data_IF_883023680959
#
_entry.id   IF_883023680959
#
_cell.length_a   1.000
_cell.length_b   1.000
_cell.length_c   1.000
_cell.angle_alpha   90.00
_cell.angle_beta   90.00
_cell.angle_gamma   90.00
#
_symmetry.space_group_name_H-M   'P 1'
#
loop_
_entity.id
_entity.type
_entity.pdbx_description
1 polymer ?
#
# COMPACT_ATOMS: atom_id res chain seq x y z
N UNK A 1 19.56 18.75 15.56
CA UNK A 1 19.24 18.32 15.26
C UNK A 1 18.63 18.53 14.78
N UNK A 2 18.61 18.29 15.02
CA UNK A 2 18.26 18.51 14.90
C UNK A 2 17.56 18.12 14.70
N UNK A 3 17.29 18.54 14.71
CA UNK A 3 16.82 18.46 14.74
C UNK A 3 15.75 17.78 14.27
N UNK A 4 15.84 18.15 14.53
CA UNK A 4 14.58 18.17 13.45
C UNK A 4 14.17 17.56 13.16
N UNK A 5 14.64 18.12 12.27
CA UNK A 5 14.09 18.09 11.67
C UNK A 5 14.75 17.29 10.49
N UNK A 6 14.74 16.71 11.02
CA UNK A 6 14.87 15.42 10.36
C UNK A 6 13.79 14.74 10.44
N UNK A 7 12.51 14.94 10.53
CA UNK A 7 11.63 13.89 9.98
C UNK A 7 11.38 13.28 9.04
N UNK A 8 11.48 13.45 7.64
CA UNK A 8 11.62 12.10 6.73
C UNK A 8 13.02 11.41 6.48
N UNK A 9 13.88 12.10 7.28
CA UNK A 9 15.11 10.77 7.06
C UNK A 9 14.63 9.70 8.25
N UNK A 10 14.17 10.72 9.36
CA UNK A 10 14.13 9.51 10.57
C UNK A 10 12.95 8.70 10.22
N UNK A 11 12.07 8.92 9.40
CA UNK A 11 10.59 8.25 9.66
C UNK A 11 11.19 6.92 8.34
N UNK A 12 11.92 7.38 7.09
CA UNK A 12 12.71 6.64 6.80
C UNK A 12 13.55 5.33 6.79
N UNK A 13 14.55 6.02 8.39
CA UNK A 13 15.12 5.10 8.80
C UNK A 13 13.83 3.77 9.59
N UNK A 14 13.07 4.77 10.25
CA UNK A 14 12.03 3.21 10.65
C UNK A 14 11.34 2.65 10.43
N UNK A 15 11.51 2.52 9.00
CA UNK A 15 10.87 1.99 7.79
C UNK A 15 11.57 0.88 7.10
N UNK A 16 12.95 1.12 7.35
CA UNK A 16 13.89 0.86 6.43
C UNK A 16 14.16 -0.85 6.14
N UNK A 17 13.94 -1.68 5.36
CA UNK A 17 13.44 -3.03 4.84
C UNK A 17 12.35 -3.34 4.59
N UNK A 18 11.26 -2.34 5.19
CA UNK A 18 9.94 -3.00 5.09
C UNK A 18 9.70 -3.34 3.67
N UNK A 19 8.63 -4.05 3.48
CA UNK A 19 8.53 -4.57 2.24
C UNK A 19 6.99 -4.19 1.55
N UNK A 20 6.80 -3.59 0.51
CA UNK A 20 5.80 -2.90 0.50
C UNK A 20 5.49 -3.41 -1.14
N UNK A 21 3.80 -4.01 -1.29
CA UNK A 21 3.16 -4.18 -2.74
C UNK A 21 2.46 -3.22 -3.00
N UNK A 22 3.29 -2.73 -4.23
CA UNK A 22 2.75 -1.18 -5.12
C UNK A 22 1.74 -1.75 -6.09
N UNK A 23 0.43 -1.35 -5.91
CA UNK A 23 -0.28 -1.96 -6.88
C UNK A 23 -1.35 -0.82 -7.79
N UNK A 24 -0.35 -0.98 -9.16
CA UNK A 24 -0.82 0.51 -10.09
C UNK A 24 -1.40 0.28 -11.50
N UNK A 25 -2.42 0.64 -11.96
CA UNK A 25 -2.68 -0.17 -13.61
C UNK A 25 -1.37 1.26 -14.45
N UNK A 26 -1.58 1.98 -13.88
CA UNK A 26 -1.04 3.31 -14.51
C UNK A 26 0.59 3.44 -14.42
N UNK A 27 1.56 2.97 -15.91
CA UNK A 27 2.52 2.74 -15.87
C UNK A 27 3.76 4.02 -15.05
N UNK A 28 3.06 5.08 -15.10
CA UNK A 28 4.31 6.17 -15.09
C UNK A 28 3.41 6.15 -13.49
N UNK A 29 2.50 6.29 -13.05
CA UNK A 29 2.37 6.82 -11.41
C UNK A 29 3.08 5.22 -10.65
N UNK A 30 3.17 4.26 -11.38
CA UNK A 30 3.50 2.74 -10.76
C UNK A 30 5.24 2.98 -10.43
N UNK A 31 5.83 3.71 -11.55
CA UNK A 31 7.10 4.25 -11.37
C UNK A 31 7.58 5.30 -10.82
N UNK A 32 6.31 6.27 -10.63
CA UNK A 32 6.90 7.52 -9.65
C UNK A 32 6.91 6.96 -8.02
N UNK A 33 5.57 6.13 -7.86
CA UNK A 33 5.59 5.50 -6.32
C UNK A 33 6.56 4.54 -6.30
N UNK A 34 7.21 3.85 -7.04
CA UNK A 34 8.47 2.75 -6.68
C UNK A 34 9.28 3.66 -6.56
N UNK A 35 9.66 4.30 -7.22
CA UNK A 35 11.35 5.26 -6.70
C UNK A 35 10.98 6.27 -5.56
N UNK A 36 10.26 6.97 -5.15
CA UNK A 36 10.03 7.48 -3.70
C UNK A 36 9.72 6.44 -2.68
N UNK A 37 9.22 5.20 -2.43
CA UNK A 37 9.26 4.25 -1.53
C UNK A 37 10.86 3.77 -1.39
N UNK A 38 11.33 3.65 -2.76
CA UNK A 38 12.78 3.03 -2.65
C UNK A 38 13.73 3.36 -2.21
N UNK A 39 13.38 5.03 -2.47
CA UNK A 39 14.71 6.14 -1.68
C UNK A 39 14.33 6.47 -0.48
N UNK A 40 12.81 6.37 0.11
CA UNK A 40 12.59 6.53 0.74
C UNK A 40 13.30 5.32 2.08
N UNK A 41 13.65 4.06 1.39
CA UNK A 41 14.03 2.72 2.33
C UNK A 41 13.26 1.79 2.36
N UNK A 42 12.09 1.36 1.70
CA UNK A 42 11.31 0.66 1.41
C UNK A 42 12.08 -0.76 0.47
N UNK A 43 11.66 -2.03 0.53
CA UNK A 43 11.89 -2.95 -0.66
C UNK A 43 10.75 -2.68 -0.99
N UNK A 44 10.57 -2.91 -2.74
CA UNK A 44 9.17 -2.69 -3.47
C UNK A 44 8.84 -3.46 -4.56
N UNK A 45 8.13 -4.20 -4.17
CA UNK A 45 7.34 -4.99 -5.13
C UNK A 45 6.20 -4.45 -6.04
N UNK A 46 6.31 -4.52 -7.49
CA UNK A 46 4.55 -4.08 -8.27
C UNK A 46 3.93 -4.97 -8.68
N UNK A 47 2.86 -4.72 -8.88
CA UNK A 47 1.43 -5.47 -9.45
C UNK A 47 0.85 -4.20 -10.26
N UNK A 48 0.14 -4.84 -11.84
CA UNK A 48 -0.18 -3.85 -13.02
C UNK A 48 -1.75 -3.95 -12.24
N UNK A 49 -2.52 -4.81 -11.68
CA UNK A 49 -3.69 -4.48 -11.80
C UNK A 49 -4.15 -5.71 -10.36
N UNK A 50 -5.25 -5.57 -9.96
CA UNK A 50 -5.51 -6.42 -8.61
C UNK A 50 -5.46 -7.87 -9.22
N UNK A 51 -5.65 -8.06 -9.90
CA UNK A 51 -5.71 -9.55 -10.05
C UNK A 51 -4.08 -10.51 -9.72
N UNK A 52 -3.11 -9.75 -10.88
CA UNK A 52 -1.88 -9.67 -10.02
C UNK A 52 -1.44 -9.58 -9.08
N UNK A 53 -1.85 -8.53 -7.98
CA UNK A 53 -1.51 -8.80 -6.99
C UNK A 53 -2.12 -9.68 -6.11
N UNK A 54 -3.51 -10.09 -6.09
CA UNK A 54 -3.67 -11.47 -5.41
C UNK A 54 -3.13 -12.37 -5.47
N UNK A 55 -2.57 -12.70 -7.03
CA UNK A 55 -1.52 -13.81 -7.23
C UNK A 55 -0.10 -13.57 -6.53
N UNK A 56 0.10 -12.85 -6.59
CA UNK A 56 1.59 -12.45 -5.84
C UNK A 56 1.48 -12.34 -4.26
N UNK A 57 0.29 -12.43 -3.96
CA UNK A 57 0.26 -12.49 -2.60
C UNK A 57 0.09 -13.77 -2.16
N UNK A 58 -0.90 -14.30 -3.09
CA UNK A 58 -1.27 -16.18 -2.76
C UNK A 58 0.08 -16.82 -2.99
N UNK A 59 1.05 -16.69 -3.79
CA UNK A 59 1.96 -16.85 -4.17
C UNK A 59 3.19 -16.95 -3.15
N UNK A 60 3.10 -15.78 -2.20
CA UNK A 60 4.34 -15.43 -1.88
C UNK A 60 4.28 -16.03 -0.24
N UNK A 61 5.52 -16.05 0.48
CA UNK A 61 5.22 -16.34 2.06
C UNK A 61 4.62 -15.56 2.35
N UNK A 62 4.01 -15.76 3.61
CA UNK A 62 3.23 -14.86 4.22
C UNK A 62 4.35 -13.94 5.26
N UNK A 63 5.67 -13.85 4.70
CA UNK A 63 6.52 -12.88 5.58
C UNK A 63 7.21 -11.67 4.10
N UNK A 64 6.33 -11.99 2.45
CA UNK A 64 6.76 -11.76 1.57
C UNK A 64 6.77 -10.17 1.65
N UNK A 65 5.70 -9.50 2.42
CA UNK A 65 4.97 -8.11 2.18
C UNK A 65 4.48 -7.77 3.40
N UNK A 66 4.73 -6.64 4.10
CA UNK A 66 4.51 -6.08 5.52
C UNK A 66 3.29 -5.05 5.31
N UNK A 67 3.32 -4.60 3.63
CA UNK A 67 1.86 -3.62 3.56
C UNK A 67 1.47 -3.84 2.01
N UNK A 68 0.27 -3.33 1.70
CA UNK A 68 0.15 -3.05 0.43
C UNK A 68 -0.56 -1.89 -0.37
N UNK A 69 -0.04 -1.17 -1.08
CA UNK A 69 -0.61 0.16 -1.52
C UNK A 69 -1.52 -0.20 -2.42
N UNK A 70 -3.30 0.02 -2.57
CA UNK A 70 -3.53 -0.24 -3.62
C UNK A 70 -4.23 0.37 -4.28
N UNK A 71 -4.28 1.06 -5.67
CA UNK A 71 -4.61 1.80 -6.44
C UNK A 71 -6.35 0.89 -5.89
N UNK A 72 -7.36 1.47 -6.53
CA UNK A 72 -8.52 1.79 -6.12
C UNK A 72 -9.34 1.36 -7.82
N UNK A 73 -9.27 2.10 -8.36
CA UNK A 73 -9.68 2.44 -9.67
C UNK A 73 -8.83 1.60 -10.69
N UNK A 74 -8.99 0.43 -10.79
CA UNK A 74 -8.33 -0.42 -12.41
C UNK A 74 -9.07 -1.31 -13.24
N UNK A 75 -8.50 -1.64 -14.07
CA UNK A 75 -9.49 -2.66 -15.19
C UNK A 75 -9.24 -3.98 -14.30
N UNK A 76 -10.20 -4.82 -15.22
CA UNK A 76 -10.44 -5.99 -14.61
C UNK A 76 -10.89 -6.59 -13.12
N UNK A 77 -10.26 -6.23 -12.15
CA UNK A 77 -10.43 -6.36 -10.64
C UNK A 77 -9.78 -5.32 -10.26
N UNK A 78 -10.70 -4.17 -9.59
CA UNK A 78 -10.54 -3.17 -8.83
C UNK A 78 -10.13 -3.05 -7.60
N UNK A 79 -9.48 -2.29 -6.79
CA UNK A 79 -8.79 -2.54 -5.25
C UNK A 79 -9.61 -2.96 -4.56
N UNK A 80 -11.23 -2.93 -4.05
CA UNK A 80 -12.21 -3.43 -3.59
C UNK A 80 -11.75 -4.80 -3.73
N UNK A 81 -12.20 -5.07 -4.72
CA UNK A 81 -12.23 -6.63 -5.04
C UNK A 81 -10.69 -7.82 -4.68
N UNK A 82 -9.76 -7.11 -5.10
CA UNK A 82 -8.25 -7.72 -4.66
C UNK A 82 -8.39 -7.32 -3.13
N UNK A 83 -8.37 -6.66 -2.89
CA UNK A 83 -8.96 -6.27 -1.12
C UNK A 83 -9.84 -7.68 -0.52
N UNK A 84 -10.64 -7.97 -0.98
CA UNK A 84 -11.98 -8.89 -0.78
C UNK A 84 -11.02 -10.18 -1.14
N UNK A 85 -10.42 -10.49 -1.95
CA UNK A 85 -10.23 -11.67 -1.93
C UNK A 85 -8.42 -12.10 -1.20
N UNK A 86 -8.04 -11.19 -1.20
CA UNK A 86 -6.86 -11.04 -0.19
C UNK A 86 -7.28 -11.59 1.38
N UNK A 87 -8.63 -10.88 1.55
CA UNK A 87 -9.33 -11.17 3.04
C UNK A 87 -9.77 -12.55 3.56
N UNK A 88 -10.17 -12.88 1.72
CA UNK A 88 -10.73 -14.49 1.96
C UNK A 88 -9.62 -15.61 1.74
N UNK A 89 -8.12 -15.04 1.84
CA UNK A 89 -7.23 -16.40 1.60
C UNK A 89 -7.28 -16.83 3.21
N UNK A 90 -6.95 -18.66 2.88
CA UNK A 90 -6.46 -19.29 3.65
C UNK A 90 -5.72 -19.30 4.78
N UNK A 91 -4.56 -18.57 4.43
CA UNK A 91 -3.31 -18.28 5.06
C UNK A 91 -3.86 -16.77 5.97
N UNK A 92 -3.90 -16.78 7.67
CA UNK A 92 -4.42 -15.85 8.59
C UNK A 92 -3.49 -14.71 8.03
N UNK A 93 -2.21 -14.67 8.58
CA UNK A 93 -1.37 -13.60 8.21
C UNK A 93 -1.36 -12.83 6.55
N UNK A 94 -1.67 -13.98 5.64
CA UNK A 94 -1.85 -13.13 4.93
C UNK A 94 -3.16 -12.18 4.20
N UNK A 95 -3.81 -13.04 4.36
CA UNK A 95 -5.59 -12.31 4.92
C UNK A 95 -5.71 -11.24 5.75
N UNK A 96 -4.11 -10.90 6.97
CA UNK A 96 -4.58 -9.72 7.43
C UNK A 96 -3.71 -8.57 7.03
N UNK A 97 -2.71 -8.39 6.24
CA UNK A 97 -1.88 -7.67 6.07
C UNK A 97 -2.44 -6.39 5.75
N UNK A 98 -1.89 -5.18 6.63
CA UNK A 98 -2.22 -4.11 5.87
C UNK A 98 -2.65 -3.32 4.58
N UNK A 99 -3.59 -2.98 4.37
CA UNK A 99 -4.17 -2.35 2.90
C UNK A 99 -4.13 -0.87 2.88
N UNK A 100 -3.88 -0.12 2.25
CA UNK A 100 -4.04 1.04 1.93
C UNK A 100 -4.03 1.19 0.86
N UNK A 101 -5.55 1.61 0.64
CA UNK A 101 -6.24 2.10 -0.72
C UNK A 101 -5.54 3.70 -1.35
N UNK A 102 -5.40 3.37 -2.62
CA UNK A 102 -4.77 4.74 -3.36
C UNK A 102 -5.81 5.68 -4.17
N UNK A 103 -6.63 6.48 -3.68
CA UNK A 103 -7.41 7.17 -4.43
C UNK A 103 -7.16 8.79 -5.15
N UNK A 104 -8.23 8.50 -6.42
CA UNK A 104 -8.08 10.09 -6.86
C UNK A 104 -8.45 10.97 -6.32
N UNK A 105 -9.84 10.44 -5.65
CA UNK A 105 -10.49 11.39 -4.61
C UNK A 105 -10.82 10.89 -3.27
N UNK A 106 -10.55 11.68 -2.13
CA UNK A 106 -10.20 10.97 -0.67
C UNK A 106 -11.57 11.53 -0.41
N UNK A 107 -13.07 11.70 -1.08
CA UNK A 107 -14.19 11.43 -0.21
C UNK A 107 -14.66 10.66 0.64
N UNK A 108 -15.77 10.71 1.48
CA UNK A 108 -16.07 9.89 2.50
C UNK A 108 -16.25 9.19 1.74
N UNK A 109 -17.21 8.62 1.02
CA UNK A 109 -18.20 7.26 0.38
C UNK A 109 -16.83 6.59 0.18
N UNK A 110 -15.52 7.14 -0.78
CA UNK A 110 -14.19 6.17 -0.83
C UNK A 110 -14.20 5.37 0.46
N UNK A 111 -13.63 6.13 1.63
CA UNK A 111 -13.23 5.88 2.56
C UNK A 111 -13.91 4.74 3.43
N UNK A 112 -15.60 4.94 3.26
CA UNK A 112 -16.45 4.18 3.86
C UNK A 112 -15.97 2.57 2.75
N UNK A 113 -16.27 2.68 1.40
CA UNK A 113 -15.89 1.67 0.47
C UNK A 113 -14.70 0.99 1.00
N UNK A 114 -13.81 1.50 1.07
CA UNK A 114 -12.61 1.25 1.22
C UNK A 114 -12.29 0.21 2.41
N UNK A 115 -12.58 0.94 3.58
CA UNK A 115 -13.32 -0.13 5.01
C UNK A 115 -14.35 -0.78 5.07
N UNK A 116 -15.50 -0.91 4.51
CA UNK A 116 -16.32 -2.20 4.17
C UNK A 116 -15.39 -3.35 3.07
N UNK A 117 -14.72 -2.95 1.93
CA UNK A 117 -13.52 -4.31 1.52
C UNK A 117 -12.96 -4.59 2.37
N UNK A 118 -12.41 -4.33 3.54
CA UNK A 118 -11.16 -4.85 4.49
C UNK A 118 -10.10 -3.67 4.06
N UNK A 119 -10.15 -2.48 3.82
CA UNK A 119 -8.58 -1.55 3.73
C UNK A 119 -8.27 -1.01 5.20
N UNK A 120 -6.89 -1.45 5.26
CA UNK A 120 -6.94 -0.23 6.36
C UNK A 120 -6.45 1.00 6.62
N UNK A 121 -6.38 1.73 5.31
CA UNK A 121 -6.54 2.90 5.72
C UNK A 121 -6.48 3.64 4.30
N UNK A 122 -6.44 5.05 3.94
CA UNK A 122 -6.73 5.75 2.52
C UNK A 122 -5.53 6.84 2.37
N UNK A 123 -4.92 7.10 1.21
CA UNK A 123 -3.83 8.01 0.64
C UNK A 123 -4.29 8.38 -0.22
N UNK A 124 -5.15 9.84 -0.36
CA UNK A 124 -5.11 10.67 -1.85
C UNK A 124 -4.09 10.81 -2.92
N UNK A 125 -4.52 10.63 -4.04
CA UNK A 125 -3.42 10.49 -5.11
C UNK A 125 -3.19 12.13 -5.48
N UNK A 126 -1.78 12.54 -5.85
CA UNK A 126 -0.58 11.60 -6.10
C UNK A 126 0.06 11.39 -4.57
N UNK A 127 1.34 10.49 -4.92
CA UNK A 127 1.25 9.88 -3.15
C UNK A 127 2.39 11.12 -2.76
N UNK A 128 1.96 11.39 -1.56
CA UNK A 128 2.64 12.31 -0.61
C UNK A 128 3.44 11.46 0.37
N UNK A 129 4.43 11.34 0.37
CA UNK A 129 5.57 10.67 1.16
C UNK A 129 5.42 10.98 2.80
N UNK A 130 4.92 12.25 3.35
CA UNK A 130 4.65 12.33 4.42
C UNK A 130 3.50 11.62 5.06
N UNK A 131 2.24 11.57 4.43
CA UNK A 131 0.93 11.15 4.19
C UNK A 131 1.17 10.23 4.93
N UNK A 132 2.50 9.34 3.24
CA UNK A 132 2.09 7.74 3.81
C UNK A 132 2.70 7.35 5.34
N UNK A 133 4.04 8.39 5.39
CA UNK A 133 4.73 8.25 6.62
C UNK A 133 3.69 8.01 8.00
N UNK A 134 2.91 8.96 7.95
CA UNK A 134 1.65 9.00 8.80
C UNK A 134 1.16 7.85 8.92
N UNK A 135 0.46 7.26 8.09
CA UNK A 135 -0.21 6.25 7.85
C UNK A 135 0.43 4.71 8.29
N UNK A 136 1.53 4.71 7.72
CA UNK A 136 2.51 3.77 7.94
C UNK A 136 2.94 3.76 9.66
N UNK A 137 2.99 4.60 10.41
CA UNK A 137 3.64 4.44 11.64
C UNK A 137 2.00 4.13 12.29
N UNK A 138 1.03 4.09 11.81
CA UNK A 138 -0.38 3.72 12.65
C UNK A 138 -0.43 1.99 12.28
N UNK A 139 0.11 1.61 11.09
CA UNK A 139 -0.28 0.25 10.65
C UNK A 139 0.93 -0.75 11.38
N UNK A 140 2.36 -0.08 10.72
CA UNK A 140 3.35 -0.88 11.25
C UNK A 140 4.12 -0.49 12.57
N UNK A 141 3.33 0.06 13.36
CA UNK A 141 4.13 -0.03 14.74
C UNK A 141 5.07 -1.63 15.41
#
# INVERSE_FOLDING_TARGET
>A
AKTGQTPPAAKASAFTGKKLLVVEDNELNLEIASTLLKEAGFEVDTAENGKIAVEKVEAASADRYDLILMDIQMPEMDGYEATRRIRALPDAKKAALPIVAMTANAFEDDRKNALHAGMNGHIAKPLDIQKLFQVLSELLK
#
